data_IF_057476507634
#
_entry.id   IF_057476507634
#
_cell.length_a   1.000
_cell.length_b   1.000
_cell.length_c   1.000
_cell.angle_alpha   90.00
_cell.angle_beta   90.00
_cell.angle_gamma   90.00
#
_symmetry.space_group_name_H-M   'P 1'
#
loop_
_entity.id
_entity.type
_entity.pdbx_description
1 polymer ?
#
# COMPACT_ATOMS: atom_id res chain seq x y z
N UNK A 1 -2.48 9.26 4.86
CA UNK A 1 -3.77 8.62 4.71
C UNK A 1 -4.38 9.21 3.61
N UNK A 2 -5.75 8.91 2.57
CA UNK A 2 -6.28 9.64 1.73
C UNK A 2 -8.23 8.99 1.57
N UNK A 3 -8.75 10.41 2.07
CA UNK A 3 -9.95 10.54 1.59
C UNK A 3 -10.69 10.27 0.34
N UNK A 4 -9.99 8.92 -0.21
CA UNK A 4 -10.77 8.72 -1.42
C UNK A 4 -10.90 6.99 -1.18
N UNK A 5 -11.94 6.41 -2.04
CA UNK A 5 -12.59 5.00 -1.99
C UNK A 5 -12.14 4.53 -2.72
N UNK A 6 -11.46 5.16 -3.98
CA UNK A 6 -10.48 4.39 -4.67
C UNK A 6 -8.88 3.67 -4.10
N UNK A 7 -8.41 2.63 -3.45
CA UNK A 7 -7.05 2.50 -2.91
C UNK A 7 -7.71 1.33 -2.22
N UNK A 8 -6.10 1.01 -1.80
CA UNK A 8 -6.12 -0.25 -1.14
C UNK A 8 -6.52 0.22 0.60
N UNK A 9 -7.30 -0.13 1.30
CA UNK A 9 -8.16 0.84 2.44
C UNK A 9 -6.86 0.22 3.35
N UNK A 10 -6.94 1.57 4.94
CA UNK A 10 -6.20 0.92 5.82
C UNK A 10 -7.01 0.30 7.20
N UNK A 11 -6.27 -0.67 7.22
CA UNK A 11 -7.03 -1.78 8.09
C UNK A 11 -6.95 -1.78 9.70
N UNK A 12 -8.12 -0.73 9.84
CA UNK A 12 -7.73 -0.29 10.90
C UNK A 12 -9.41 0.34 11.54
N UNK A 13 -9.47 -0.12 12.58
CA UNK A 13 -10.77 0.17 13.42
C UNK A 13 -10.81 0.98 14.53
N UNK A 14 -11.68 2.04 14.69
CA UNK A 14 -12.07 3.49 15.91
C UNK A 14 -13.32 2.55 16.73
N UNK A 15 -13.35 3.49 18.02
CA UNK A 15 -13.89 3.06 19.11
C UNK A 15 -15.25 3.77 18.31
N UNK A 16 -16.55 3.27 18.43
CA UNK A 16 -17.65 3.92 17.83
C UNK A 16 -17.84 5.02 18.81
N UNK A 17 -17.98 5.10 19.87
CA UNK A 17 -18.68 6.07 20.94
C UNK A 17 -17.71 7.38 21.14
N UNK A 18 -16.25 7.52 20.98
CA UNK A 18 -15.34 8.66 21.39
C UNK A 18 -14.39 8.74 19.80
N UNK A 19 -14.33 7.91 19.16
CA UNK A 19 -13.26 8.00 17.76
C UNK A 19 -12.23 7.87 18.06
N UNK A 20 -11.40 7.89 19.45
CA UNK A 20 -9.99 8.35 19.80
C UNK A 20 -9.59 7.13 20.41
N UNK A 21 -10.29 5.95 20.68
CA UNK A 21 -9.46 4.44 20.36
C UNK A 21 -9.24 4.01 19.29
N UNK A 22 -8.17 3.07 18.93
CA UNK A 22 -7.69 2.27 17.60
C UNK A 22 -7.45 1.21 17.98
N UNK A 23 -8.07 0.34 17.03
CA UNK A 23 -7.70 -1.54 17.49
C UNK A 23 -7.34 -1.50 15.81
N UNK A 24 -5.73 -1.77 16.23
CA UNK A 24 -5.12 -2.42 15.44
C UNK A 24 -3.87 -3.09 15.74
N UNK A 25 -3.68 -4.53 15.93
CA UNK A 25 -3.06 -5.21 16.37
C UNK A 25 -3.15 -6.64 15.28
N UNK A 26 -1.74 -7.08 15.82
CA UNK A 26 -1.04 -8.40 14.99
C UNK A 26 -2.70 -8.96 15.18
N UNK A 27 -3.71 -9.57 15.61
CA UNK A 27 -4.73 -10.91 15.31
C UNK A 27 -5.67 -9.68 14.33
N UNK A 28 -6.14 -8.88 14.15
CA UNK A 28 -6.62 -7.78 13.46
C UNK A 28 -6.28 -7.89 12.11
N UNK A 29 -4.77 -7.75 12.15
CA UNK A 29 -3.95 -7.31 10.67
C UNK A 29 -3.65 -9.04 10.18
N UNK A 30 -3.98 -10.02 10.80
CA UNK A 30 -3.33 -11.17 10.33
C UNK A 30 -5.11 -11.91 9.16
N UNK A 31 -6.07 -11.12 10.16
CA UNK A 31 -7.02 -11.82 9.84
C UNK A 31 -7.95 -11.23 8.52
N UNK A 32 -7.89 -9.91 8.35
CA UNK A 32 -7.62 -8.72 7.17
C UNK A 32 -7.06 -9.03 5.91
N UNK A 33 -5.66 -9.51 6.51
CA UNK A 33 -4.78 -9.70 5.67
C UNK A 33 -5.56 -11.18 4.64
N UNK A 34 -6.03 -12.28 5.48
CA UNK A 34 -6.74 -13.58 4.58
C UNK A 34 -7.91 -13.13 4.45
N UNK A 35 -9.03 -12.48 4.78
CA UNK A 35 -10.21 -11.47 4.03
C UNK A 35 -9.61 -11.33 2.32
N UNK A 36 -8.86 -10.43 2.44
CA UNK A 36 -7.63 -9.39 1.40
C UNK A 36 -7.39 -10.78 0.29
N UNK A 37 -6.90 -11.45 1.10
CA UNK A 37 -6.48 -12.79 -0.25
C UNK A 37 -7.15 -13.20 -0.87
N UNK A 38 -8.62 -13.38 0.39
CA UNK A 38 -9.37 -14.71 -0.15
C UNK A 38 -10.42 -13.64 -1.51
N UNK A 39 -11.34 -12.31 -0.86
CA UNK A 39 -11.92 -11.45 -1.68
C UNK A 39 -11.51 -10.34 -2.08
N UNK A 40 -10.52 -10.12 -1.93
CA UNK A 40 -9.67 -8.80 -2.78
C UNK A 40 -9.83 -7.69 -1.68
N UNK A 41 -9.29 -6.50 -1.43
CA UNK A 41 -9.45 -5.55 -0.93
C UNK A 41 -11.05 -4.41 -0.67
N UNK A 42 -11.72 -5.16 -1.81
CA UNK A 42 -12.95 -4.42 -2.20
C UNK A 42 -14.16 -4.69 -0.49
N UNK A 43 -13.28 -6.31 -0.34
CA UNK A 43 -14.36 -6.57 1.00
C UNK A 43 -14.43 -5.77 2.09
N UNK A 44 -13.43 -5.13 2.57
CA UNK A 44 -13.60 -4.43 3.54
C UNK A 44 -14.28 -3.36 3.26
N UNK A 45 -15.09 -2.82 2.34
CA UNK A 45 -16.02 -2.08 2.03
C UNK A 45 -17.30 -2.33 1.83
N UNK A 46 -17.39 -4.04 1.63
CA UNK A 46 -18.88 -4.89 1.13
C UNK A 46 -19.34 -5.22 2.60
N UNK A 47 -18.28 -5.67 3.61
CA UNK A 47 -18.79 -6.54 4.42
C UNK A 47 -18.78 -5.39 6.10
N UNK A 48 -19.47 -6.20 7.04
CA UNK A 48 -19.70 -5.18 8.05
C UNK A 48 -18.31 -5.51 9.16
N UNK A 49 -18.69 -4.84 10.47
CA UNK A 49 -17.44 -4.64 11.61
C UNK A 49 -17.42 -6.12 11.75
N UNK A 50 -18.94 -7.02 11.79
CA UNK A 50 -18.94 -8.36 13.00
C UNK A 50 -18.15 -9.27 11.91
N UNK A 51 -18.06 -9.15 10.28
CA UNK A 51 -17.49 -9.91 9.43
C UNK A 51 -16.18 -9.50 9.59
N UNK A 52 -16.00 -8.55 9.56
CA UNK A 52 -14.36 -7.72 9.45
C UNK A 52 -13.13 -7.90 10.56
N UNK A 53 -13.99 -8.18 11.75
CA UNK A 53 -13.02 -8.52 12.70
C UNK A 53 -13.05 -10.15 13.07
N UNK A 54 -11.61 -10.61 13.40
CA UNK A 54 -11.39 -11.79 14.10
C UNK A 54 -12.54 -12.04 15.23
N UNK A 55 -12.44 -13.29 15.53
CA UNK A 55 -13.46 -14.45 16.65
C UNK A 55 -13.47 -13.68 17.33
N UNK A 56 -12.04 -12.93 17.66
CA UNK A 56 -11.68 -12.26 19.40
C UNK A 56 -12.08 -11.26 19.84
N UNK A 57 -12.48 -10.33 18.81
CA UNK A 57 -13.25 -9.05 18.89
C UNK A 57 -14.82 -9.38 18.33
N UNK A 58 -15.27 -10.21 17.62
CA UNK A 58 -16.59 -10.11 17.07
C UNK A 58 -17.66 -9.85 17.80
N UNK A 59 -17.80 -10.23 18.93
CA UNK A 59 -18.44 -10.10 20.21
C UNK A 59 -18.15 -8.49 20.78
N UNK A 60 -17.30 -7.79 20.40
CA UNK A 60 -17.55 -6.40 20.84
C UNK A 60 -17.48 -5.28 19.07
N UNK A 61 -18.10 -6.24 17.88
CA UNK A 61 -18.19 -5.43 16.98
C UNK A 61 -19.26 -4.13 16.99
N UNK A 62 -20.32 -3.96 18.21
CA UNK A 62 -21.18 -2.77 18.02
C UNK A 62 -20.17 -1.66 18.23
N UNK A 63 -18.68 -1.90 19.01
CA UNK A 63 -18.14 -0.81 19.56
C UNK A 63 -17.18 -0.35 18.91
N UNK A 64 -16.88 -1.23 17.52
CA UNK A 64 -16.01 -0.80 16.83
C UNK A 64 -16.55 -0.21 15.36
N UNK A 65 -15.67 0.57 14.86
CA UNK A 65 -16.33 1.43 13.51
C UNK A 65 -15.08 1.15 12.44
N UNK A 66 -14.75 0.45 10.74
CA UNK A 66 -13.86 -0.10 10.68
C UNK A 66 -13.68 1.85 9.83
N UNK A 67 -13.02 1.87 9.16
CA UNK A 67 -11.78 3.04 8.77
C UNK A 67 -12.10 3.63 7.72
N UNK A 68 -12.35 4.87 7.28
CA UNK A 68 -12.70 4.55 5.60
C UNK A 68 -11.50 5.37 4.57
N UNK A 69 -10.23 5.60 5.38
CA UNK A 69 -9.33 6.20 4.86
C UNK A 69 -9.25 5.35 3.79
N UNK A 70 -8.10 5.55 2.36
CA UNK A 70 -7.04 4.62 1.89
C UNK A 70 -5.36 5.03 1.92
N UNK A 71 -4.75 4.05 1.91
CA UNK A 71 -3.31 4.14 1.50
C UNK A 71 -2.90 5.30 0.17
N UNK A 72 -1.60 6.10 0.38
CA UNK A 72 -1.44 6.87 -0.95
C UNK A 72 -0.86 5.79 -1.63
N UNK A 73 -0.81 6.64 -3.22
CA UNK A 73 -0.85 5.43 -4.45
C UNK A 73 0.73 5.06 -4.24
N UNK A 74 1.78 5.65 -3.51
CA UNK A 74 3.50 5.68 -3.83
C UNK A 74 3.01 4.83 -2.54
N UNK A 75 2.26 4.28 -1.92
CA UNK A 75 2.99 3.38 -0.95
C UNK A 75 2.44 1.79 -1.17
N UNK A 76 1.80 2.07 -2.32
CA UNK A 76 0.69 0.86 -3.17
C UNK A 76 1.95 0.48 -4.07
N UNK A 77 2.71 1.44 -5.13
CA UNK A 77 3.66 1.39 -5.83
C UNK A 77 5.30 1.21 -5.03
N UNK A 78 4.97 1.70 -4.01
CA UNK A 78 6.38 1.57 -3.19
C UNK A 78 6.46 0.55 -2.47
N UNK A 79 5.32 -0.54 -2.48
CA UNK A 79 5.08 -2.08 -1.46
C UNK A 79 5.32 -3.03 -2.58
N UNK A 80 5.77 -2.79 -3.94
CA UNK A 80 5.82 -3.81 -5.21
C UNK A 80 6.91 -4.61 -5.01
N UNK A 81 8.36 -4.22 -3.83
CA UNK A 81 9.44 -5.02 -3.84
C UNK A 81 8.98 -6.52 -3.10
N UNK A 82 8.03 -6.01 -2.24
CA UNK A 82 7.31 -6.94 -1.40
C UNK A 82 5.85 -7.87 -2.26
N UNK A 83 5.01 -7.00 -2.87
CA UNK A 83 4.08 -7.77 -3.52
C UNK A 83 4.24 -8.54 -4.65
N UNK A 84 5.34 -8.46 -5.21
CA UNK A 84 5.89 -9.05 -6.51
C UNK A 84 7.39 -9.29 -6.77
N UNK A 85 8.24 -8.66 -5.90
CA UNK A 85 9.96 -8.98 -6.14
C UNK A 85 10.01 -10.75 -5.06
N UNK A 86 9.51 -10.62 -3.61
CA UNK A 86 9.53 -11.34 -2.80
C UNK A 86 8.31 -12.17 -3.04
N UNK A 87 7.45 -12.06 -3.74
CA UNK A 87 6.12 -12.67 -3.68
C UNK A 87 6.28 -13.79 -4.73
N UNK A 88 7.38 -13.95 -5.80
CA UNK A 88 7.57 -14.94 -6.85
C UNK A 88 8.68 -15.53 -7.28
N UNK A 89 8.97 -16.82 -7.09
CA UNK A 89 9.63 -17.19 -6.70
C UNK A 89 10.67 -17.24 -7.90
N UNK A 90 10.26 -17.13 -9.14
CA UNK A 90 11.25 -16.38 -10.44
C UNK A 90 11.73 -15.41 -10.33
N UNK A 91 11.80 -14.55 -9.03
CA UNK A 91 12.50 -13.28 -8.83
C UNK A 91 13.43 -13.31 -7.70
N UNK A 92 14.34 -12.25 -7.37
CA UNK A 92 15.19 -12.04 -6.41
C UNK A 92 15.39 -10.74 -5.82
N UNK A 93 15.27 -11.00 -4.52
CA UNK A 93 15.47 -9.78 -3.80
C UNK A 93 16.90 -9.52 -2.57
N UNK A 94 17.49 -8.05 -2.97
CA UNK A 94 16.92 -7.13 -3.96
C UNK A 94 17.23 -7.65 -5.48
N UNK A 95 16.58 -6.49 -5.89
CA UNK A 95 16.46 -6.55 -7.28
C UNK A 95 17.50 -5.88 -7.96
N UNK A 96 18.18 -6.41 -8.88
CA UNK A 96 19.84 -5.86 -9.06
C UNK A 96 19.58 -4.61 -9.73
N UNK A 97 18.66 -3.73 -10.57
CA UNK A 97 18.58 -2.66 -11.43
C UNK A 97 17.18 -2.22 -10.86
N UNK A 98 16.68 -0.88 -10.39
CA UNK A 98 16.18 -0.30 -10.93
C UNK A 98 16.37 1.07 -11.80
N UNK A 99 15.00 1.53 -13.01
CA UNK A 99 15.22 1.93 -13.98
C UNK A 99 13.77 2.41 -14.42
N UNK A 100 14.18 4.02 -14.24
CA UNK A 100 13.03 5.25 -14.38
C UNK A 100 13.32 6.18 -14.90
N UNK A 101 12.26 7.24 -15.24
CA UNK A 101 12.46 8.41 -15.28
C UNK A 101 13.03 9.46 -14.25
N UNK A 102 14.08 10.30 -14.37
CA UNK A 102 14.36 10.89 -13.33
C UNK A 102 13.68 11.48 -12.25
N UNK A 103 12.32 12.07 -12.56
CA UNK A 103 11.17 12.09 -11.62
C UNK A 103 10.97 11.08 -11.00
N UNK A 104 11.21 10.11 -10.83
CA UNK A 104 11.06 8.56 -9.64
C UNK A 104 12.07 9.13 -8.73
N UNK A 105 13.07 9.65 -8.53
CA UNK A 105 13.54 10.04 -7.36
C UNK A 105 12.58 10.44 -6.15
N UNK A 106 11.97 11.57 -6.53
CA UNK A 106 11.04 11.66 -5.56
C UNK A 106 9.39 10.91 -5.49
N UNK A 107 9.33 10.02 -6.31
CA UNK A 107 8.01 9.05 -6.32
C UNK A 107 8.76 6.83 -5.79
N UNK A 108 8.82 6.86 -7.33
CA UNK A 108 8.64 5.37 -6.80
C UNK A 108 10.15 4.59 -6.47
N UNK A 109 11.15 5.13 -6.41
CA UNK A 109 12.61 5.33 -5.95
C UNK A 109 12.28 5.41 -4.48
N UNK A 110 11.93 6.32 -4.34
CA UNK A 110 12.06 7.18 -2.64
C UNK A 110 10.88 6.09 -2.05
N UNK A 111 9.91 5.95 -2.29
CA UNK A 111 8.44 4.67 -1.79
C UNK A 111 9.00 3.51 -1.72
N UNK A 112 9.31 2.98 -2.42
CA UNK A 112 10.01 2.00 -2.36
C UNK A 112 11.64 1.42 -1.68
N UNK A 113 12.26 2.71 -1.89
CA UNK A 113 13.36 2.70 -0.35
C UNK A 113 13.01 2.87 0.83
N UNK A 114 11.85 3.12 1.26
CA UNK A 114 11.06 4.13 2.28
C UNK A 114 11.10 2.74 3.09
N UNK A 115 9.94 1.98 2.28
CA UNK A 115 8.96 1.02 2.84
C UNK A 115 9.96 -0.29 2.65
N UNK A 116 10.63 -0.82 1.81
CA UNK A 116 12.02 -1.70 2.41
C UNK A 116 13.04 -1.59 3.32
N UNK A 117 13.36 -0.59 3.77
CA UNK A 117 13.79 -0.09 4.55
C UNK A 117 13.15 -0.31 5.83
N UNK A 118 11.95 0.17 6.14
CA UNK A 118 11.14 0.26 7.45
C UNK A 118 11.11 -1.23 7.81
N UNK A 119 10.57 -2.30 6.62
CA UNK A 119 10.09 -3.46 6.74
C UNK A 119 11.41 -4.67 6.97
N UNK A 120 12.56 -4.36 5.91
CA UNK A 120 13.79 -5.37 5.89
C UNK A 120 14.93 -4.69 6.21
N UNK A 121 14.87 -4.28 6.44
CA UNK A 121 16.33 -2.85 7.04
C UNK A 121 17.68 -2.77 5.47
N UNK A 122 17.10 -2.75 4.27
CA UNK A 122 17.62 -2.80 3.32
C UNK A 122 16.75 -2.18 1.84
N UNK A 123 17.85 -1.27 1.21
CA UNK A 123 16.83 -1.16 0.16
C UNK A 123 16.46 -2.50 -1.54
N UNK A 124 15.83 -2.07 -1.80
CA UNK A 124 14.84 -3.24 -2.79
C UNK A 124 15.85 -3.29 -3.95
N UNK A 125 16.46 -2.56 -4.27
CA UNK A 125 17.36 -2.57 -5.14
C UNK A 125 19.02 -2.47 -4.98
N UNK A 126 19.78 -2.95 -5.63
CA UNK A 126 20.96 -2.96 -5.86
C UNK A 126 22.31 -1.68 -6.51
N UNK A 127 21.02 -1.32 -7.79
CA UNK A 127 21.61 -0.10 -8.54
C UNK A 127 20.12 0.58 -9.18
N UNK A 128 20.22 2.21 -9.25
CA UNK A 128 19.31 2.82 -10.12
C UNK A 128 20.01 3.59 -11.01
N UNK A 129 19.24 3.02 -12.07
CA UNK A 129 19.49 3.70 -13.44
C UNK A 129 18.35 4.80 -13.76
N UNK A 130 18.65 6.02 -14.15
CA UNK A 130 17.54 6.85 -14.45
C UNK A 130 17.85 7.57 -15.74
N UNK A 131 16.98 7.41 -16.44
CA UNK A 131 16.64 8.41 -17.73
C UNK A 131 16.02 9.93 -17.77
N UNK A 132 16.51 10.68 -19.06
CA UNK A 132 15.57 11.20 -19.11
C UNK A 132 14.25 11.70 -19.86
N UNK A 133 13.71 13.08 -19.89
CA UNK A 133 12.46 12.63 -20.44
C UNK A 133 12.32 12.98 -21.73
N UNK A 134 11.61 12.32 -22.72
CA UNK A 134 11.35 12.60 -24.38
C UNK A 134 10.39 13.61 -24.12
N UNK A 135 11.20 14.70 -25.37
CA UNK A 135 10.86 16.13 -25.35
C UNK A 135 9.92 16.03 -26.88
N UNK A 136 9.15 17.09 -27.46
CA UNK A 136 8.35 17.15 -28.75
C UNK A 136 9.88 17.57 -29.59
N UNK A 137 9.67 18.41 -30.62
CA UNK A 137 10.24 18.40 -31.77
C UNK A 137 10.64 20.13 -31.73
N UNK A 138 10.02 20.59 -30.83
CA UNK A 138 10.75 22.19 -30.09
C UNK A 138 11.34 21.80 -28.90
N UNK A 139 11.12 20.74 -28.56
CA UNK A 139 11.93 20.61 -26.55
C UNK A 139 10.73 20.31 -25.67
N UNK A 140 9.58 21.05 -25.78
CA UNK A 140 8.99 21.00 -24.26
C UNK A 140 8.11 19.18 -24.03
N UNK A 141 7.88 19.40 -22.66
CA UNK A 141 7.23 18.55 -22.31
C UNK A 141 5.81 18.09 -22.93
N UNK A 142 6.51 17.03 -23.19
CA UNK A 142 4.36 16.12 -24.12
C UNK A 142 3.82 16.27 -22.99
N UNK A 143 2.32 16.94 -23.54
CA UNK A 143 1.30 16.14 -22.28
C UNK A 143 0.10 15.62 -23.06
N UNK A 144 -0.93 14.72 -21.82
CA UNK A 144 -1.87 13.72 -22.86
C UNK A 144 -3.13 14.72 -23.22
N UNK A 145 -2.95 15.73 -22.48
CA UNK A 145 -4.44 16.83 -22.04
C UNK A 145 -3.95 18.17 -23.20
N UNK A 146 -2.86 17.68 -24.48
CA UNK A 146 -3.12 19.00 -25.21
C UNK A 146 -3.03 18.32 -26.29
#
# INVERSE_FOLDING_TARGET
SRQRSWGVPIPVFYDRATGNEVLLDEHTLEHIQSLFAEHGSDCWWKMDEEELLPEKYRAEADKWKKGTDTMDVWFDSGSSWAGVVNARDELTYPADLYLEGSDQHRGWFQSSLLTSVAAEGRAPYKAVLTHGFVLDEKGYKMSKSL
#
